data_IF_544747674908
#
_entry.id   IF_544747674908
#
_cell.length_a   1.000
_cell.length_b   1.000
_cell.length_c   1.000
_cell.angle_alpha   90.00
_cell.angle_beta   90.00
_cell.angle_gamma   90.00
#
_symmetry.space_group_name_H-M   'P 1'
#
loop_
_entity.id
_entity.type
_entity.pdbx_description
1 polymer ?
#
# COMPACT_ATOMS: atom_id res chain seq x y z
N UNK A 1 -13.00 -23.12 6.00
CA UNK A 1 -12.13 -22.04 4.93
C UNK A 1 -11.34 -21.10 4.76
N UNK A 2 -10.37 -20.42 4.32
CA UNK A 2 -9.86 -19.25 4.51
C UNK A 2 -10.55 -18.25 4.08
N UNK A 3 -10.88 -17.14 4.60
CA UNK A 3 -11.53 -16.15 4.26
C UNK A 3 -10.25 -15.30 3.55
N UNK A 4 -10.79 -14.16 2.60
CA UNK A 4 -9.95 -14.11 1.98
C UNK A 4 -8.94 -13.01 2.52
N UNK A 5 -9.02 -12.51 3.54
CA UNK A 5 -7.94 -11.58 4.43
C UNK A 5 -7.32 -13.00 5.52
N UNK A 6 -7.56 -13.85 5.79
CA UNK A 6 -6.69 -15.25 6.11
C UNK A 6 -5.91 -15.24 5.11
N UNK A 7 -6.20 -15.71 3.64
CA UNK A 7 -4.88 -15.54 2.46
C UNK A 7 -4.37 -14.14 2.41
N UNK A 8 -4.99 -13.54 2.22
CA UNK A 8 -3.86 -12.24 2.20
C UNK A 8 -2.93 -11.87 3.13
N UNK A 9 -3.57 -11.87 4.27
CA UNK A 9 -2.52 -12.24 5.51
C UNK A 9 -1.40 -13.15 5.29
N UNK A 10 -1.40 -14.43 5.21
CA UNK A 10 -0.25 -15.66 4.64
C UNK A 10 0.17 -15.37 3.40
N UNK A 11 -0.19 -14.67 2.48
CA UNK A 11 0.60 -14.10 1.03
C UNK A 11 1.50 -12.88 1.82
N UNK A 12 0.96 -11.72 2.62
CA UNK A 12 2.14 -10.99 3.05
C UNK A 12 2.91 -11.29 4.14
N UNK A 13 2.98 -12.20 4.51
CA UNK A 13 3.97 -13.06 5.28
C UNK A 13 4.78 -13.98 4.42
N UNK A 14 4.53 -14.74 2.83
CA UNK A 14 5.30 -14.89 2.24
C UNK A 14 6.67 -14.43 1.98
N UNK A 15 7.70 -14.70 1.48
CA UNK A 15 8.64 -14.04 1.10
C UNK A 15 8.54 -13.05 -0.52
N UNK A 16 7.41 -13.53 -1.72
CA UNK A 16 6.82 -13.09 -2.35
C UNK A 16 6.05 -11.07 -2.06
N UNK A 17 5.84 -11.70 -1.26
CA UNK A 17 4.53 -10.83 -0.20
C UNK A 17 5.46 -9.75 0.23
N UNK A 18 6.83 -10.10 1.26
CA UNK A 18 7.39 -9.39 1.22
C UNK A 18 8.24 -8.48 0.80
N UNK A 19 8.71 -9.33 -1.02
CA UNK A 19 9.04 -8.42 -1.77
C UNK A 19 8.46 -6.89 -2.31
N UNK A 20 7.04 -7.85 -2.65
CA UNK A 20 5.99 -6.55 -2.72
C UNK A 20 6.04 -5.39 -2.26
N UNK A 21 6.20 -5.50 -0.41
CA UNK A 21 6.00 -4.81 0.42
C UNK A 21 6.83 -3.87 0.28
N UNK A 22 8.28 -4.69 0.66
CA UNK A 22 9.55 -4.18 0.30
C UNK A 22 9.93 -3.15 -1.16
N UNK A 23 9.55 -3.32 -2.03
CA UNK A 23 9.67 -2.43 -3.14
C UNK A 23 8.45 -1.79 -3.16
N UNK A 24 7.19 -1.68 -2.85
CA UNK A 24 6.52 -0.93 -2.57
C UNK A 24 6.92 0.39 -1.21
N UNK A 25 7.76 -0.23 -0.34
CA UNK A 25 8.22 0.79 0.73
C UNK A 25 9.14 1.47 -0.27
N UNK A 26 10.40 1.00 -0.48
CA UNK A 26 11.12 2.11 -1.25
C UNK A 26 10.49 2.69 -2.61
N UNK A 27 9.68 2.50 -3.24
CA UNK A 27 8.93 3.80 -3.99
C UNK A 27 7.90 4.70 -3.16
N UNK A 28 7.31 4.26 -2.20
CA UNK A 28 6.49 5.75 -1.35
C UNK A 28 7.89 6.00 -0.17
N UNK A 29 8.97 5.74 0.00
CA UNK A 29 9.85 6.38 0.04
C UNK A 29 10.92 7.78 -0.62
N UNK A 30 10.42 7.23 -1.79
CA UNK A 30 10.74 8.78 -2.50
C UNK A 30 9.84 9.87 -2.06
N UNK A 31 10.47 10.75 -2.41
CA UNK A 31 9.64 12.07 -2.05
C UNK A 31 8.76 12.63 -2.77
N UNK A 32 9.18 12.33 -4.00
CA UNK A 32 8.23 12.35 -5.41
C UNK A 32 7.05 11.87 -5.30
N UNK A 33 6.89 10.45 -4.71
CA UNK A 33 5.41 9.62 -4.71
C UNK A 33 5.18 10.08 -3.05
N UNK A 34 5.87 10.85 -1.88
CA UNK A 34 4.89 11.35 -0.45
C UNK A 34 3.99 12.13 -1.41
N UNK A 35 5.02 13.34 -1.99
CA UNK A 35 4.14 14.15 -2.43
C UNK A 35 2.63 14.02 -2.78
N UNK A 36 2.91 12.88 -4.88
CA UNK A 36 1.81 12.77 -5.09
C UNK A 36 0.91 12.01 -4.33
N UNK A 37 1.04 10.95 -3.19
CA UNK A 37 0.41 10.27 -2.72
C UNK A 37 -0.58 11.35 -1.36
N UNK A 38 0.11 12.38 -1.14
CA UNK A 38 -0.38 13.74 -0.43
C UNK A 38 -1.39 14.26 -0.94
N UNK A 39 -0.91 14.69 -2.35
CA UNK A 39 -2.15 15.23 -3.12
C UNK A 39 -2.86 14.77 -3.36
N UNK A 40 -3.08 12.81 -4.20
CA UNK A 40 -3.74 11.93 -4.29
C UNK A 40 -4.77 12.30 -2.65
N UNK A 41 -4.71 11.88 -1.58
CA UNK A 41 -5.44 11.64 -0.20
C UNK A 41 -6.02 13.35 -0.16
N UNK A 42 -5.84 14.53 -0.35
CA UNK A 42 -6.44 15.40 -0.40
C UNK A 42 -7.37 15.80 -1.62
N UNK A 43 -7.09 15.27 -2.21
CA UNK A 43 -8.11 15.07 -3.49
C UNK A 43 -9.28 14.30 -2.90
N UNK A 44 -8.72 12.85 -2.53
CA UNK A 44 -10.27 11.97 -1.92
C UNK A 44 -10.66 12.27 -1.19
N UNK A 45 -10.26 13.17 0.16
CA UNK A 45 -10.12 13.60 1.17
C UNK A 45 -11.43 15.25 1.22
N UNK A 46 -11.05 16.33 0.23
CA UNK A 46 -11.94 17.17 -0.23
C UNK A 46 -13.23 16.81 -1.27
N UNK A 47 -13.19 15.18 -1.41
CA UNK A 47 -14.61 14.90 -2.19
C UNK A 47 -15.53 14.48 -1.32
N UNK A 48 -15.23 13.72 0.08
CA UNK A 48 -15.93 13.48 0.86
C UNK A 48 -16.47 14.48 1.77
N UNK A 49 -16.59 15.59 1.78
CA UNK A 49 -16.56 16.96 2.47
C UNK A 49 -18.23 17.37 1.65
#
# INVERSE_FOLDING_TARGET
>A
MATLMQRLQMFLRSPRGQKIVQQGQRQLAKPENQEKLRRLATKFQGRRR
#
